data_IF_511507540602
#
_entry.id   IF_511507540602
#
_cell.length_a   1.000
_cell.length_b   1.000
_cell.length_c   1.000
_cell.angle_alpha   90.00
_cell.angle_beta   90.00
_cell.angle_gamma   90.00
#
_symmetry.space_group_name_H-M   'P 1'
#
loop_
_entity.id
_entity.type
_entity.pdbx_description
1 polymer ?
#
# COMPACT_ATOMS: atom_id res chain seq x y z
N UNK A 1 10.20 -19.03 14.95
CA UNK A 1 11.26 -17.91 15.66
C UNK A 1 10.48 -16.47 16.10
N UNK A 2 10.75 -16.60 17.11
CA UNK A 2 9.98 -15.32 18.01
C UNK A 2 10.09 -14.00 17.03
N UNK A 3 9.02 -13.31 16.83
CA UNK A 3 9.00 -12.44 15.94
C UNK A 3 9.71 -11.12 16.36
N UNK A 4 10.28 -10.86 17.10
CA UNK A 4 11.18 -9.99 17.65
C UNK A 4 12.28 -10.17 17.22
N UNK A 5 12.58 -11.63 17.30
CA UNK A 5 14.03 -11.41 16.05
C UNK A 5 14.15 -11.52 14.82
N UNK A 6 12.96 -11.51 14.32
CA UNK A 6 12.70 -11.34 12.87
C UNK A 6 12.46 -9.87 12.16
N UNK A 7 11.87 -9.33 13.28
CA UNK A 7 12.01 -7.86 13.52
C UNK A 7 13.25 -7.25 13.37
N UNK A 8 14.02 -7.65 14.18
CA UNK A 8 15.52 -7.35 14.70
C UNK A 8 16.26 -7.73 13.69
N UNK A 9 16.53 -9.04 13.35
CA UNK A 9 17.25 -9.14 11.79
C UNK A 9 16.70 -8.44 10.69
N UNK A 10 15.42 -7.99 10.29
CA UNK A 10 14.97 -7.38 9.46
C UNK A 10 15.45 -5.78 9.42
N UNK A 11 15.57 -5.30 10.83
CA UNK A 11 15.95 -3.74 11.22
C UNK A 11 17.27 -3.77 10.54
N UNK A 12 18.49 -4.66 11.19
CA UNK A 12 19.85 -4.47 11.27
C UNK A 12 19.84 -5.06 9.59
N UNK A 13 19.24 -5.57 8.86
CA UNK A 13 19.61 -5.68 7.38
C UNK A 13 19.24 -4.35 6.89
N UNK A 14 18.03 -3.79 6.42
CA UNK A 14 17.50 -2.54 6.36
C UNK A 14 18.50 -1.43 6.66
N UNK A 15 18.93 -1.33 7.83
CA UNK A 15 19.96 -0.32 8.13
C UNK A 15 21.06 -0.57 7.38
N UNK A 16 21.95 -1.87 7.48
CA UNK A 16 22.98 -2.08 6.93
C UNK A 16 23.33 -1.97 5.33
N UNK A 17 21.79 -2.18 4.95
CA UNK A 17 21.34 -1.60 2.93
C UNK A 17 21.54 -0.07 2.96
N UNK A 18 21.39 0.91 3.58
CA UNK A 18 20.92 1.81 3.22
C UNK A 18 22.59 2.45 3.55
N UNK A 19 23.26 1.97 4.53
CA UNK A 19 24.28 2.57 5.09
C UNK A 19 25.16 1.60 3.71
N UNK A 20 25.20 0.74 3.54
CA UNK A 20 26.09 0.22 2.13
C UNK A 20 26.07 0.88 0.68
N UNK A 21 24.92 1.02 0.61
CA UNK A 21 24.13 2.16 -0.37
C UNK A 21 24.94 3.55 -0.46
N UNK A 22 24.87 4.07 1.04
CA UNK A 22 25.67 5.31 1.01
C UNK A 22 27.22 5.44 0.54
N UNK A 23 27.84 4.13 0.00
CA UNK A 23 29.36 3.90 -0.19
C UNK A 23 29.57 3.34 -1.71
N UNK A 24 28.15 3.28 -2.34
CA UNK A 24 27.99 3.27 -3.48
C UNK A 24 28.40 4.08 -4.66
N UNK A 25 29.28 3.51 -5.64
CA UNK A 25 29.49 4.40 -6.99
C UNK A 25 29.13 3.98 -8.16
N UNK A 26 28.48 2.73 -7.93
CA UNK A 26 28.17 1.97 -9.27
C UNK A 26 26.68 1.41 -8.87
N UNK A 27 25.55 2.20 -10.13
CA UNK A 27 24.63 2.09 -10.30
C UNK A 27 24.20 0.37 -9.96
N UNK A 28 24.70 -0.46 -10.23
CA UNK A 28 24.23 -1.89 -10.35
C UNK A 28 24.33 -2.36 -8.39
N UNK A 29 25.13 -1.54 -8.02
CA UNK A 29 25.78 -1.62 -6.48
C UNK A 29 24.17 -1.08 -5.96
N UNK A 30 23.43 -0.04 -6.10
CA UNK A 30 22.47 0.64 -5.84
C UNK A 30 21.09 -0.45 -6.02
N UNK A 31 20.73 -1.39 -7.42
CA UNK A 31 20.33 -2.20 -7.44
C UNK A 31 19.93 -2.98 -6.43
N UNK A 32 21.16 -3.33 -6.02
CA UNK A 32 21.92 -5.07 -4.84
C UNK A 32 21.17 -4.16 -3.73
N UNK A 33 21.42 -2.52 -2.99
CA UNK A 33 21.59 -2.31 -1.55
C UNK A 33 20.44 -1.54 -1.84
N UNK A 34 19.53 -0.82 -2.64
CA UNK A 34 18.50 -0.23 -2.32
C UNK A 34 17.14 -1.04 -3.05
N UNK A 35 17.41 -1.89 -3.84
CA UNK A 35 15.99 -2.53 -3.88
C UNK A 35 16.31 -4.61 -3.54
N UNK A 36 17.39 -4.92 -3.61
CA UNK A 36 17.07 -6.65 -3.23
C UNK A 36 17.49 -6.51 -1.45
N UNK A 37 18.29 -5.71 -0.97
CA UNK A 37 18.94 -5.75 0.65
C UNK A 37 17.65 -5.33 1.40
N UNK A 38 17.12 -4.16 1.18
CA UNK A 38 16.33 -3.31 1.61
C UNK A 38 15.09 -3.99 1.46
N UNK A 39 15.01 -4.21 0.28
CA UNK A 39 13.59 -4.83 -0.12
C UNK A 39 13.55 -6.30 1.07
N UNK A 40 14.35 -6.97 0.69
CA UNK A 40 14.11 -8.37 1.90
C UNK A 40 14.04 -8.05 3.20
N UNK A 41 14.80 -7.20 4.02
CA UNK A 41 14.77 -6.34 5.25
C UNK A 41 13.19 -5.67 5.19
N UNK A 42 12.85 -5.18 4.49
CA UNK A 42 11.79 -4.30 4.59
C UNK A 42 10.58 -5.47 4.73
N UNK A 43 10.17 -6.55 3.70
CA UNK A 43 9.55 -7.38 3.73
C UNK A 43 9.29 -8.44 4.89
N UNK A 44 10.68 -8.33 5.96
CA UNK A 44 10.38 -9.63 6.97
C UNK A 44 10.03 -8.76 8.24
N UNK A 45 9.96 -7.48 7.77
CA UNK A 45 9.41 -6.40 9.06
C UNK A 45 8.07 -5.99 8.75
N UNK A 46 7.78 -6.56 7.60
CA UNK A 46 6.16 -5.87 7.19
C UNK A 46 4.94 -7.06 7.76
N UNK A 47 5.40 -8.55 7.40
CA UNK A 47 4.81 -9.13 7.62
C UNK A 47 4.54 -9.42 9.41
N UNK A 48 5.46 -9.67 10.17
CA UNK A 48 5.10 -9.45 11.68
C UNK A 48 4.06 -7.86 12.12
N UNK A 49 4.59 -6.63 11.29
CA UNK A 49 3.85 -5.72 11.72
C UNK A 49 2.42 -6.03 11.36
N UNK A 50 2.21 -6.58 10.65
CA UNK A 50 0.77 -6.32 9.44
C UNK A 50 0.26 -7.71 10.02
N UNK A 51 0.91 -8.71 10.61
CA UNK A 51 -0.20 -9.94 11.43
C UNK A 51 -0.50 -9.80 12.60
N UNK A 52 0.23 -9.24 13.63
CA UNK A 52 -0.25 -8.57 14.86
C UNK A 52 -1.12 -8.04 15.50
N UNK A 53 -1.68 -6.70 15.08
CA UNK A 53 -2.79 -6.50 14.97
C UNK A 53 -3.96 -6.89 14.25
N UNK A 54 -4.34 -7.84 13.70
CA UNK A 54 -5.10 -8.90 13.69
C UNK A 54 -5.43 -10.15 14.24
N UNK A 55 -4.18 -10.51 15.33
CA UNK A 55 -3.91 -11.06 15.98
C UNK A 55 -4.84 -10.50 16.74
N UNK A 56 -4.18 -9.86 17.77
CA UNK A 56 -4.78 -9.46 18.96
C UNK A 56 -5.76 -8.44 18.81
N UNK A 57 -6.75 -8.00 17.89
CA UNK A 57 -8.13 -7.08 17.40
C UNK A 57 -8.74 -8.39 17.30
N UNK A 58 -10.04 -8.68 17.31
CA UNK A 58 -10.91 -9.59 16.85
C UNK A 58 -12.02 -8.83 16.66
N UNK A 59 -12.52 -7.53 16.89
CA UNK A 59 -13.95 -7.04 16.94
C UNK A 59 -13.82 -5.98 16.24
N UNK A 60 -12.30 -5.02 16.40
CA UNK A 60 -11.67 -3.89 15.49
C UNK A 60 -10.78 -3.95 14.86
N UNK A 61 -10.90 -4.99 14.24
CA UNK A 61 -9.50 -5.43 13.07
C UNK A 61 -8.78 -4.68 11.61
N UNK A 62 -10.74 -4.04 11.33
CA UNK A 62 -10.09 -2.84 10.24
C UNK A 62 -9.62 -1.18 10.70
N UNK A 63 -10.19 -1.18 12.16
CA UNK A 63 -9.47 -0.09 12.86
C UNK A 63 -8.09 0.03 13.26
N UNK A 64 -7.61 -1.68 13.63
CA UNK A 64 -6.09 -1.64 13.53
C UNK A 64 -5.53 -1.34 13.04
N UNK A 65 -5.92 -2.47 11.99
CA UNK A 65 -5.33 -2.52 9.96
C UNK A 65 -4.80 -1.32 10.03
N UNK A 66 -6.16 -0.48 9.83
CA UNK A 66 -6.49 1.30 9.00
C UNK A 66 -5.40 2.28 10.26
N UNK A 67 -5.05 1.77 11.64
CA UNK A 67 -4.03 2.75 12.18
C UNK A 67 -2.42 2.49 11.19
N UNK A 68 -2.44 0.84 11.38
CA UNK A 68 -0.67 0.63 10.98
C UNK A 68 -0.97 1.06 9.32
N UNK A 69 -1.96 0.64 8.37
CA UNK A 69 -1.88 1.20 7.21
C UNK A 69 -1.45 2.42 6.96
N UNK A 70 -2.21 3.34 8.27
CA UNK A 70 -2.07 4.72 7.56
C UNK A 70 -1.08 4.96 8.00
N UNK A 71 -0.18 4.54 8.64
CA UNK A 71 1.38 4.84 8.85
C UNK A 71 2.29 5.44 7.81
N UNK A 72 1.63 4.40 6.42
CA UNK A 72 2.22 4.55 5.35
C UNK A 72 2.12 5.86 4.24
N UNK A 73 1.01 7.02 5.04
CA UNK A 73 0.69 7.84 4.27
C UNK A 73 1.99 9.41 5.25
N UNK A 74 1.92 8.91 6.98
CA UNK A 74 2.41 9.76 7.40
C UNK A 74 4.08 9.46 7.08
N UNK A 75 4.43 8.10 6.93
CA UNK A 75 5.62 8.07 6.44
C UNK A 75 5.74 8.56 5.03
N UNK A 76 5.03 8.68 4.25
CA UNK A 76 5.27 9.05 2.81
C UNK A 76 5.28 10.41 2.96
N UNK A 77 4.45 11.45 3.56
CA UNK A 77 4.83 12.65 3.76
C UNK A 77 6.19 13.19 4.29
N UNK A 78 6.31 12.46 5.30
CA UNK A 78 7.59 13.02 6.59
C UNK A 78 9.12 12.84 5.98
N UNK A 79 9.21 11.47 5.53
CA UNK A 79 10.20 10.69 4.33
C UNK A 79 10.60 11.30 3.52
N UNK A 80 9.86 12.01 2.02
CA UNK A 80 9.41 12.67 1.03
C UNK A 80 10.07 13.97 1.57
N UNK A 81 9.87 14.90 2.41
CA UNK A 81 10.47 15.98 2.47
C UNK A 81 11.68 15.92 3.34
N UNK A 82 11.95 15.18 4.47
CA UNK A 82 13.05 14.96 5.00
C UNK A 82 14.40 14.65 4.05
N UNK A 83 13.94 13.74 3.32
CA UNK A 83 14.57 13.32 1.68
C UNK A 83 15.14 14.44 0.56
N UNK A 84 14.18 15.20 0.56
CA UNK A 84 13.99 16.74 -0.15
C UNK A 84 15.20 17.18 0.40
N UNK A 85 15.36 17.61 1.29
CA UNK A 85 16.07 18.53 2.26
C UNK A 85 17.14 18.21 2.69
N UNK A 86 17.40 16.99 2.87
CA UNK A 86 19.17 16.16 3.28
C UNK A 86 19.57 16.35 1.44
N UNK A 87 18.76 16.08 0.61
CA UNK A 87 19.19 15.54 -0.77
C UNK A 87 20.09 16.91 -1.36
N UNK A 88 19.17 18.65 -1.00
CA UNK A 88 20.20 19.74 -1.09
C UNK A 88 20.88 20.25 -0.40
N UNK A 89 20.91 19.56 0.85
CA UNK A 89 21.95 20.49 1.58
C UNK A 89 23.14 19.59 2.20
N UNK A 90 23.21 18.10 2.02
CA UNK A 90 24.35 17.66 2.67
C UNK A 90 24.27 16.27 1.57
N UNK A 91 23.79 16.45 0.66
CA UNK A 91 23.84 15.62 -0.86
C UNK A 91 23.64 14.10 -0.49
N UNK A 92 24.07 13.08 -1.73
CA UNK A 92 23.18 11.73 -1.67
C UNK A 92 23.84 10.89 -0.47
N UNK A 93 25.22 11.22 -0.28
CA UNK A 93 25.52 9.97 0.46
C UNK A 93 25.09 10.05 2.34
N UNK A 94 25.33 11.13 2.34
CA UNK A 94 24.67 12.01 4.10
C UNK A 94 23.40 11.34 4.38
N UNK A 95 22.30 12.20 2.77
CA UNK A 95 20.98 11.37 2.95
C UNK A 95 20.38 9.91 3.26
N UNK A 96 21.39 9.16 2.72
CA UNK A 96 21.23 7.52 3.08
C UNK A 96 21.45 7.35 3.72
N UNK A 97 22.47 7.54 4.83
CA UNK A 97 23.06 7.78 6.35
C UNK A 97 22.04 7.79 7.42
N UNK A 98 20.93 9.18 7.23
CA UNK A 98 20.31 9.67 7.77
C UNK A 98 19.06 8.79 7.95
N UNK A 99 18.47 8.64 6.59
CA UNK A 99 17.58 7.43 6.43
C UNK A 99 17.98 6.00 7.00
N UNK A 100 19.22 5.51 7.19
CA UNK A 100 19.12 4.76 7.48
C UNK A 100 19.49 4.61 9.23
N UNK A 101 19.47 5.85 10.11
CA UNK A 101 19.41 5.76 11.32
C UNK A 101 18.08 5.97 11.93
N UNK A 102 17.28 6.42 10.97
CA UNK A 102 16.01 6.60 11.00
C UNK A 102 15.61 4.87 11.33
N UNK A 103 15.69 4.26 10.29
CA UNK A 103 15.29 3.17 9.90
C UNK A 103 15.55 2.65 11.32
N UNK A 104 17.03 2.32 11.67
CA UNK A 104 17.95 1.95 12.66
C UNK A 104 16.56 2.40 14.34
N UNK A 105 15.90 3.43 14.12
CA UNK A 105 15.75 4.01 15.54
C UNK A 105 13.67 3.46 15.56
N UNK A 106 13.51 3.84 14.66
CA UNK A 106 12.00 3.23 14.40
C UNK A 106 11.96 1.68 14.46
N UNK A 107 12.77 0.81 13.74
CA UNK A 107 12.67 -0.39 13.54
C UNK A 107 13.48 -1.46 15.13
N UNK A 108 14.13 -0.46 15.56
CA UNK A 108 14.40 -0.62 17.07
C UNK A 108 13.34 -0.70 18.10
N UNK A 109 12.79 0.69 17.96
CA UNK A 109 11.88 0.62 18.76
C UNK A 109 10.60 -0.38 18.41
N UNK A 110 10.33 -0.77 17.14
CA UNK A 110 9.52 -1.82 16.85
C UNK A 110 9.57 -2.91 16.84
N UNK A 111 11.15 -3.87 17.25
CA UNK A 111 11.29 -4.91 17.78
C UNK A 111 11.51 -5.39 19.16
N UNK A 112 11.53 -4.02 20.04
CA UNK A 112 11.02 -4.41 21.47
C UNK A 112 9.29 -4.42 21.48
N UNK A 113 8.52 -3.43 20.66
CA UNK A 113 7.15 -3.57 20.54
C UNK A 113 6.51 -4.72 20.54
N UNK A 114 6.85 -5.39 19.21
CA UNK A 114 6.09 -6.15 18.59
C UNK A 114 6.11 -7.75 19.30
N UNK A 115 5.17 -7.92 20.07
CA UNK A 115 5.14 -9.24 20.66
C UNK A 115 3.43 -9.88 20.29
N UNK A 116 3.87 -11.56 20.47
CA UNK A 116 3.18 -12.10 19.91
C UNK A 116 2.17 -12.47 20.81
N UNK A 117 0.54 -12.21 20.51
CA UNK A 117 -0.28 -12.80 21.68
C UNK A 117 -0.42 -14.20 21.67
N UNK A 118 -0.09 -15.06 20.61
CA UNK A 118 -0.46 -16.68 21.02
C UNK A 118 0.99 -16.83 20.95
N UNK A 119 1.61 -18.04 21.23
CA UNK A 119 2.74 -18.92 21.32
C UNK A 119 2.72 -19.17 20.02
N UNK A 120 4.08 -19.08 18.92
CA UNK A 120 4.17 -19.65 17.69
C UNK A 120 3.66 -21.08 17.14
N UNK A 121 2.39 -20.80 16.82
CA UNK A 121 2.30 -22.77 16.54
C UNK A 121 3.26 -23.29 16.14
N UNK A 122 3.91 -24.43 16.22
CA UNK A 122 5.01 -25.27 15.41
C UNK A 122 4.49 -26.29 14.75
N UNK A 123 4.74 -25.86 13.33
CA UNK A 123 4.72 -26.95 11.92
C UNK A 123 3.44 -26.06 11.19
N UNK A 124 2.96 -24.63 11.20
CA UNK A 124 2.71 -24.10 10.35
C UNK A 124 3.25 -24.08 9.06
N UNK A 125 2.46 -24.16 7.54
CA UNK A 125 3.76 -24.60 6.23
C UNK A 125 3.63 -23.19 6.18
N UNK A 126 4.59 -22.82 5.61
CA UNK A 126 5.63 -21.44 4.89
C UNK A 126 4.70 -21.39 3.99
N UNK A 127 4.40 -22.05 2.94
CA UNK A 127 3.64 -22.38 1.70
C UNK A 127 2.20 -23.47 1.78
N UNK A 128 1.08 -22.83 1.68
CA UNK A 128 0.24 -23.98 1.52
C UNK A 128 -0.44 -23.47 0.06
N UNK A 129 -0.27 -24.94 -0.94
CA UNK A 129 -1.12 -24.40 -2.01
C UNK A 129 -2.45 -24.55 -2.03
N UNK A 130 -2.93 -25.77 -1.11
CA UNK A 130 -4.47 -25.77 -0.25
C UNK A 130 -5.49 -24.98 -0.77
N UNK A 131 -4.81 -23.52 -0.24
CA UNK A 131 -5.31 -22.22 -0.50
C UNK A 131 -5.58 -22.15 -1.62
N UNK A 132 -5.26 -22.30 -2.48
CA UNK A 132 -5.42 -22.35 -4.19
C UNK A 132 -6.84 -22.61 -4.98
N UNK A 133 -6.99 -23.62 -4.40
CA UNK A 133 -8.11 -24.50 -4.84
C UNK A 133 -9.59 -23.72 -3.98
N UNK A 134 -9.34 -23.09 -3.03
CA UNK A 134 -10.25 -22.36 -1.95
C UNK A 134 -10.69 -21.12 -3.81
N UNK A 135 -12.09 -21.23 -4.10
CA UNK A 135 -12.53 -20.11 -5.33
C UNK A 135 -12.82 -18.59 -4.67
N UNK A 136 -13.25 -18.58 -3.12
CA UNK A 136 -13.09 -17.36 -3.04
C UNK A 136 -11.42 -16.58 -2.30
N UNK A 137 -10.98 -17.58 -2.89
CA UNK A 137 -9.65 -17.16 -2.12
C UNK A 137 -8.64 -16.46 -3.16
N UNK A 138 -8.61 -17.36 -4.07
CA UNK A 138 -8.38 -17.18 -5.68
C UNK A 138 -9.38 -15.79 -6.22
N UNK A 139 -10.07 -15.44 -5.82
CA UNK A 139 -10.82 -13.98 -6.48
C UNK A 139 -9.58 -12.84 -5.62
N UNK A 140 -9.98 -13.43 -4.46
CA UNK A 140 -8.85 -12.18 -3.21
C UNK A 140 -7.21 -12.03 -4.06
N UNK A 141 -6.87 -13.29 -4.22
CA UNK A 141 -5.36 -13.28 -5.42
C UNK A 141 -5.71 -11.91 -6.37
N UNK A 142 -6.65 -12.30 -7.14
CA UNK A 142 -7.13 -11.56 -8.08
C UNK A 142 -7.38 -10.21 -7.74
N UNK A 143 -7.84 -9.57 -6.56
CA UNK A 143 -8.18 -7.99 -5.98
C UNK A 143 -7.09 -7.86 -5.54
N UNK A 144 -5.88 -8.72 -4.69
CA UNK A 144 -4.62 -8.18 -4.65
C UNK A 144 -3.87 -7.84 -5.83
N UNK A 145 -3.75 -8.72 -6.97
CA UNK A 145 -2.84 -8.53 -8.40
C UNK A 145 -3.15 -7.14 -8.86
N UNK A 146 -4.94 -7.07 -9.09
CA UNK A 146 -5.12 -5.92 -10.17
C UNK A 146 -5.22 -4.96 -9.40
N UNK A 147 -5.20 -4.53 -7.97
CA UNK A 147 -5.15 -3.02 -7.22
C UNK A 147 -3.73 -2.84 -6.98
N UNK A 148 -2.99 -3.82 -6.88
CA UNK A 148 -1.61 -3.34 -6.76
C UNK A 148 -1.08 -2.91 -8.01
N UNK A 149 -1.56 -2.68 -9.21
CA UNK A 149 -1.04 -1.85 -10.66
C UNK A 149 -1.76 -0.71 -10.17
N UNK A 150 -2.99 -0.58 -9.98
CA UNK A 150 -3.19 0.89 -9.95
C UNK A 150 -2.84 1.49 -8.38
N UNK A 151 -2.67 0.56 -7.74
CA UNK A 151 -2.11 1.81 -6.30
C UNK A 151 -1.21 3.27 -6.84
N UNK A 152 0.21 2.78 -7.50
CA UNK A 152 0.83 3.89 -7.26
C UNK A 152 0.83 4.81 -8.35
N UNK A 153 -0.37 4.71 -9.21
CA UNK A 153 -0.74 5.86 -10.51
C UNK A 153 -1.30 7.04 -10.07
N UNK A 154 -1.95 7.40 -9.15
CA UNK A 154 -2.53 8.64 -8.33
C UNK A 154 -1.22 9.25 -7.77
N UNK A 155 -0.51 8.56 -6.94
CA UNK A 155 0.58 8.85 -6.55
C UNK A 155 1.77 9.96 -7.53
N UNK A 156 2.01 8.79 -8.51
CA UNK A 156 3.05 8.88 -8.81
C UNK A 156 2.77 10.26 -10.57
N UNK A 157 1.19 10.27 -10.71
CA UNK A 157 1.41 10.98 -12.28
C UNK A 157 0.55 12.25 -11.37
N UNK A 158 -0.20 12.40 -10.66
CA UNK A 158 -0.36 13.65 -9.97
C UNK A 158 0.43 14.98 -10.29
N UNK A 159 1.40 14.83 -9.68
CA UNK A 159 2.51 16.17 -9.45
C UNK A 159 3.04 16.48 -11.15
N UNK A 160 2.99 15.35 -12.06
CA UNK A 160 3.53 15.39 -13.32
C UNK A 160 2.33 15.72 -13.87
N UNK A 161 1.02 15.68 -14.01
CA UNK A 161 -0.23 16.17 -14.27
C UNK A 161 -0.01 17.49 -14.08
N UNK A 162 -0.20 18.31 -13.00
CA UNK A 162 -0.18 19.30 -12.18
C UNK A 162 0.64 20.03 -13.02
N UNK A 163 2.33 19.72 -13.12
CA UNK A 163 2.94 20.51 -13.86
C UNK A 163 2.89 20.82 -15.61
N UNK A 164 2.33 19.75 -15.54
CA UNK A 164 1.90 19.77 -17.40
C UNK A 164 0.60 20.91 -17.56
N UNK A 165 -0.24 21.38 -16.49
CA UNK A 165 -1.28 22.34 -16.61
C UNK A 165 -0.41 23.43 -16.02
N UNK A 166 0.67 23.71 -15.82
CA UNK A 166 1.75 24.76 -15.08
C UNK A 166 1.51 25.25 -13.66
N UNK A 167 1.13 24.00 -13.03
CA UNK A 167 1.32 24.44 -11.27
C UNK A 167 2.85 24.46 -11.17
N UNK A 168 3.04 24.76 -10.42
CA UNK A 168 4.74 25.01 -9.82
C UNK A 168 5.05 23.95 -9.09
N UNK A 169 6.26 23.70 -9.20
CA UNK A 169 6.72 21.79 -8.59
C UNK A 169 6.38 22.12 -6.84
N UNK A 170 6.53 23.32 -6.50
CA UNK A 170 6.18 23.16 -4.79
C UNK A 170 4.55 22.61 -4.60
N UNK A 171 3.75 23.49 -5.18
CA UNK A 171 2.02 23.08 -5.38
C UNK A 171 1.98 21.91 -5.74
N UNK A 172 2.71 21.25 -6.57
CA UNK A 172 2.24 19.73 -7.46
C UNK A 172 3.09 18.47 -6.69
N UNK A 173 4.07 18.63 -5.92
CA UNK A 173 4.92 18.04 -4.45
C UNK A 173 4.32 18.17 -3.72
N UNK A 174 3.12 19.20 -3.01
CA UNK A 174 2.58 19.16 -2.06
C UNK A 174 1.37 18.16 -1.95
N UNK A 175 0.85 18.42 -3.52
CA UNK A 175 -0.71 17.40 -4.03
C UNK A 175 -0.61 16.19 -3.25
N UNK A 176 1.11 15.82 -3.82
CA UNK A 176 0.86 14.70 -3.23
C UNK A 176 1.14 14.28 -1.69
N UNK A 177 1.72 14.98 -1.33
CA UNK A 177 2.01 15.36 0.38
C UNK A 177 0.49 15.31 0.90
N UNK A 178 -0.44 16.10 0.46
CA UNK A 178 -1.71 16.22 1.12
C UNK A 178 -2.94 14.81 0.61
N UNK A 179 -2.70 13.75 -0.22
CA UNK A 179 -2.74 12.81 -0.85
C UNK A 179 -2.51 11.69 0.33
N UNK A 180 -0.79 12.03 0.51
CA UNK A 180 -0.65 10.86 1.42
C UNK A 180 -1.34 11.08 3.20
N UNK A 181 -1.70 12.32 3.27
CA UNK A 181 -1.98 12.83 4.58
C UNK A 181 -3.04 11.87 4.52
N UNK A 182 -4.08 12.30 3.68
CA UNK A 182 -5.33 12.09 3.65
C UNK A 182 -5.86 10.79 3.85
N UNK A 183 -4.85 9.61 3.09
CA UNK A 183 -4.40 8.13 2.61
C UNK A 183 -4.30 7.71 5.00
N UNK A 184 -3.78 8.52 5.02
CA UNK A 184 -3.47 7.99 6.69
C UNK A 184 -5.07 8.33 7.26
N UNK A 185 -5.66 9.41 7.24
CA UNK A 185 -7.05 9.31 7.82
C UNK A 185 -8.10 8.57 7.30
N UNK A 186 -7.88 8.27 5.61
CA UNK A 186 -8.81 7.44 5.28
C UNK A 186 -8.37 6.05 6.01
N UNK A 187 -7.26 5.52 5.81
CA UNK A 187 -7.21 4.28 6.59
C UNK A 187 -7.94 4.13 8.03
N UNK A 188 -7.75 4.80 8.88
CA UNK A 188 -8.42 4.82 9.92
C UNK A 188 -10.03 5.03 10.17
N UNK A 189 -10.65 6.00 9.36
CA UNK A 189 -12.01 6.48 9.37
C UNK A 189 -12.73 5.35 8.45
N UNK A 190 -11.98 4.76 7.39
CA UNK A 190 -13.01 3.63 6.76
C UNK A 190 -12.54 2.67 7.20
N UNK A 191 -11.35 2.10 7.92
CA UNK A 191 -11.16 0.91 8.86
C UNK A 191 -12.20 1.11 9.85
N UNK A 192 -12.51 2.15 10.75
CA UNK A 192 -13.55 2.12 11.79
C UNK A 192 -14.88 1.98 11.00
N UNK A 193 -15.58 2.90 10.18
CA UNK A 193 -16.62 1.89 9.42
C UNK A 193 -16.52 1.06 8.91
N UNK A 194 -15.71 0.29 8.47
CA UNK A 194 -15.87 -0.80 7.60
C UNK A 194 -15.69 -2.17 9.32
N UNK A 195 -15.63 -1.72 10.21
CA UNK A 195 -15.81 -2.45 11.24
C UNK A 195 -17.45 -2.61 11.45
N UNK A 196 -17.86 -1.44 11.22
CA UNK A 196 -19.67 -1.56 11.66
C UNK A 196 -20.59 -1.89 10.42
N UNK A 197 -20.07 -1.37 9.20
CA UNK A 197 -20.30 -1.46 7.85
C UNK A 197 -20.79 -3.03 6.87
N UNK A 198 -19.47 -3.36 7.44
CA UNK A 198 -18.79 -5.10 7.14
C UNK A 198 -17.82 -4.86 6.11
N UNK A 199 -16.98 -5.33 5.93
CA UNK A 199 -15.30 -4.94 5.49
C UNK A 199 -15.77 -5.40 3.87
N UNK A 200 -16.50 -6.09 3.40
CA UNK A 200 -17.08 -6.28 2.06
C UNK A 200 -17.66 -5.12 1.41
N UNK A 201 -18.58 -4.66 2.14
CA UNK A 201 -19.22 -3.13 1.69
C UNK A 201 -18.52 -2.45 1.43
N UNK A 202 -17.77 -2.16 2.76
CA UNK A 202 -17.11 -0.91 2.95
C UNK A 202 -15.58 -0.86 2.04
N UNK A 203 -15.10 -2.24 1.51
CA UNK A 203 -14.18 -1.97 0.42
C UNK A 203 -14.68 -2.21 -0.99
N UNK A 204 -16.00 -2.03 -1.28
CA UNK A 204 -16.82 -2.11 -2.75
C UNK A 204 -17.28 -0.51 -2.79
N UNK A 205 -17.82 -0.14 -1.50
CA UNK A 205 -18.08 1.41 -1.57
C UNK A 205 -16.65 2.38 -1.63
N UNK A 206 -15.18 1.84 -0.71
CA UNK A 206 -13.95 2.71 -1.47
C UNK A 206 -13.84 2.50 -2.55
N UNK A 207 -13.70 1.57 -2.82
CA UNK A 207 -13.31 1.16 -4.80
C UNK A 207 -14.66 1.89 -5.32
N UNK A 208 -15.36 1.86 -5.05
CA UNK A 208 -16.25 2.98 -5.89
C UNK A 208 -16.22 4.28 -6.20
N UNK A 209 -16.23 4.95 -4.77
CA UNK A 209 -15.30 6.45 -4.46
C UNK A 209 -13.60 6.17 -5.52
N UNK A 210 -13.02 5.57 -5.24
CA UNK A 210 -11.65 6.07 -6.02
C UNK A 210 -11.46 6.32 -7.53
N UNK A 211 -12.43 5.14 -7.74
CA UNK A 211 -12.79 4.99 -9.37
C UNK A 211 -13.93 6.38 -9.78
N UNK A 212 -14.82 6.83 -8.78
CA UNK A 212 -15.39 7.96 -9.35
C UNK A 212 -15.06 8.87 -9.57
N UNK A 213 -13.55 9.38 -8.48
CA UNK A 213 -12.98 10.20 -8.29
C UNK A 213 -12.17 10.58 -9.09
N UNK A 214 -11.02 9.50 -9.90
CA UNK A 214 -10.56 9.22 -10.84
C UNK A 214 -10.91 9.94 -12.17
N UNK A 215 -12.44 9.03 -12.67
CA UNK A 215 -12.90 9.65 -13.79
C UNK A 215 -13.58 11.09 -13.64
N UNK A 216 -13.80 11.66 -12.67
CA UNK A 216 -14.80 12.70 -12.38
C UNK A 216 -14.37 13.95 -12.09
N UNK A 217 -13.26 14.02 -11.17
CA UNK A 217 -12.30 14.48 -10.98
C UNK A 217 -11.35 15.15 -11.32
N UNK A 218 -10.28 13.89 -11.31
CA UNK A 218 -8.84 13.69 -12.01
C UNK A 218 -8.98 13.92 -13.51
N UNK A 219 -9.75 13.03 -14.75
CA UNK A 219 -9.99 12.94 -15.80
C UNK A 219 -10.13 14.15 -16.55
N UNK A 220 -10.94 15.31 -15.38
CA UNK A 220 -11.72 16.40 -16.21
C UNK A 220 -10.89 17.60 -15.42
N UNK A 221 -9.97 17.19 -14.85
CA UNK A 221 -9.24 18.67 -13.45
C UNK A 221 -8.59 19.56 -15.13
N UNK A 222 -8.65 20.53 -14.99
CA UNK A 222 -8.03 21.98 -15.57
C UNK A 222 -7.38 22.80 -15.32
N UNK A 223 -7.51 22.66 -13.38
CA UNK A 223 -6.54 23.74 -12.66
C UNK A 223 -6.42 23.57 -11.29
N UNK A 224 -5.57 23.84 -10.95
CA UNK A 224 -5.39 23.45 -9.66
C UNK A 224 -6.44 23.43 -8.34
N UNK A 225 -7.20 23.79 -8.30
CA UNK A 225 -8.23 23.94 -7.46
C UNK A 225 -8.78 22.34 -7.38
N UNK A 226 -9.40 21.75 -9.05
CA UNK A 226 -9.53 20.78 -8.87
C UNK A 226 -8.54 19.46 -9.08
N UNK A 227 -7.67 19.41 -8.84
CA UNK A 227 -6.72 19.00 -8.64
C UNK A 227 -6.02 18.68 -7.28
N UNK A 228 -6.21 19.69 -6.34
CA UNK A 228 -6.19 19.61 -5.04
C UNK A 228 -7.31 19.14 -3.77
N UNK A 229 -8.47 19.28 -4.80
CA UNK A 229 -9.77 18.67 -4.68
C UNK A 229 -9.71 16.93 -4.82
N UNK A 230 -9.16 16.98 -5.53
CA UNK A 230 -8.75 15.00 -5.90
C UNK A 230 -7.79 14.61 -5.55
N UNK A 231 -6.59 15.42 -4.65
CA UNK A 231 -5.78 14.70 -3.66
C UNK A 231 -6.49 14.71 -2.39
N UNK A 232 -7.31 15.52 -2.35
CA UNK A 232 -8.01 15.03 -0.39
C UNK A 232 -8.97 13.94 -0.86
N UNK A 233 -10.08 14.27 -1.69
CA UNK A 233 -10.65 12.90 -1.75
C UNK A 233 -10.40 11.47 -2.31
N UNK A 234 -9.12 11.42 -2.62
CA UNK A 234 -8.89 10.58 -3.69
C UNK A 234 -7.89 9.81 -2.08
N UNK A 235 -7.05 10.31 -1.33
CA UNK A 235 -6.11 10.19 -0.38
C UNK A 235 -7.13 9.30 0.38
N UNK A 236 -8.22 9.81 1.12
CA UNK A 236 -9.21 9.10 1.66
C UNK A 236 -9.91 7.76 1.72
N UNK A 237 -10.51 7.69 0.11
CA UNK A 237 -10.91 6.74 -0.34
C UNK A 237 -9.48 5.87 -0.73
N UNK A 238 -8.48 6.09 -1.11
CA UNK A 238 -7.65 4.95 -1.04
C UNK A 238 -6.80 4.32 0.08
N UNK A 239 -6.91 4.99 1.07
CA UNK A 239 -6.82 4.82 2.37
C UNK A 239 -7.59 3.62 3.24
N UNK A 240 -8.92 4.04 3.01
CA UNK A 240 -9.96 3.53 2.89
C UNK A 240 -9.43 1.95 2.14
N UNK A 241 -9.45 1.80 1.00
CA UNK A 241 -9.44 0.41 0.28
C UNK A 241 -8.46 -0.17 0.71
N UNK A 242 -7.25 0.11 0.98
CA UNK A 242 -5.82 -0.83 1.03
C UNK A 242 -5.95 -1.03 2.58
N UNK A 243 -6.66 -0.58 3.51
CA UNK A 243 -6.68 -0.76 4.62
C UNK A 243 -7.50 -1.93 4.92
N UNK A 244 -8.74 -1.78 4.23
CA UNK A 244 -9.51 -3.23 4.12
C UNK A 244 -9.33 -4.54 2.77
N UNK A 245 -8.78 -4.05 1.92
CA UNK A 245 -8.08 -5.65 1.28
C UNK A 245 -7.35 -6.36 2.22
N UNK A 246 -6.37 -6.11 2.89
CA UNK A 246 -5.99 -6.53 3.81
C UNK A 246 -6.66 -7.33 4.77
N UNK A 247 -7.62 -6.56 5.76
CA UNK A 247 -8.30 -6.93 6.77
C UNK A 247 -9.39 -8.19 6.12
N UNK A 248 -9.74 -8.44 4.60
CA UNK A 248 -10.54 -9.52 4.18
C UNK A 248 -9.67 -10.62 4.01
N UNK A 249 -8.74 -10.90 4.18
CA UNK A 249 -7.62 -11.88 4.13
C UNK A 249 -7.91 -13.04 5.28
N UNK A 250 -8.19 -12.70 6.57
CA UNK A 250 -8.33 -13.83 7.06
C UNK A 250 -10.15 -14.30 6.63
N UNK A 251 -10.48 -13.85 6.31
CA UNK A 251 -12.47 -14.21 6.11
C UNK A 251 -12.56 -14.94 4.84
N UNK A 252 -11.21 -14.55 3.69
CA UNK A 252 -11.65 -16.05 2.93
C UNK A 252 -10.61 -16.85 2.93
N UNK A 253 -9.70 -17.03 3.81
CA UNK A 253 -9.06 -18.10 3.94
C UNK A 253 -9.28 -19.29 4.78
N UNK A 254 -10.48 -18.81 6.17
CA UNK A 254 -11.33 -19.20 7.02
C UNK A 254 -10.46 -20.38 7.88
N UNK A 255 -9.21 -20.79 7.97
CA UNK A 255 -8.48 -21.04 8.70
C UNK A 255 -7.53 -20.32 9.48
N UNK A 256 -7.64 -20.72 10.63
CA UNK A 256 -6.67 -19.43 11.25
C UNK A 256 -5.32 -20.45 11.13
N UNK A 257 -4.66 -21.68 10.71
CA UNK A 257 -3.58 -22.31 10.78
C UNK A 257 -2.98 -21.90 8.99
N UNK A 258 -3.93 -21.75 8.41
CA UNK A 258 -3.43 -20.94 6.86
C UNK A 258 -3.39 -19.57 6.78
N UNK A 259 -3.95 -18.77 7.59
CA UNK A 259 -4.17 -17.67 7.86
C UNK A 259 -2.79 -16.53 7.13
N UNK A 260 -1.25 -17.27 7.65
CA UNK A 260 0.02 -16.62 7.61
C UNK A 260 0.30 -16.87 5.79
N UNK A 261 0.37 -18.15 5.34
CA UNK A 261 0.23 -18.16 4.04
C UNK A 261 -0.60 -18.09 3.03
N UNK A 262 -1.85 -18.12 3.87
CA UNK A 262 -3.26 -16.70 2.88
C UNK A 262 -2.40 -15.53 2.35
N UNK A 263 -1.88 -14.71 3.84
CA UNK A 263 -1.48 -13.38 3.67
C UNK A 263 0.06 -13.54 2.83
N UNK A 264 0.71 -14.46 3.10
CA UNK A 264 2.00 -14.36 2.53
C UNK A 264 1.64 -14.12 0.31
N UNK A 265 0.55 -15.16 0.37
CA UNK A 265 0.62 -15.18 -1.16
C UNK A 265 -0.23 -13.70 -1.59
N UNK A 266 -1.36 -13.17 -0.93
CA UNK A 266 -1.64 -12.05 -0.81
C UNK A 266 -0.76 -11.09 -1.35
N UNK A 267 0.17 -10.48 -0.70
CA UNK A 267 1.25 -10.05 -0.99
C UNK A 267 2.07 -10.34 -1.71
N UNK A 268 2.50 -10.84 -2.08
CA UNK A 268 3.18 -11.74 -2.76
C UNK A 268 2.33 -10.95 -4.47
N UNK A 269 1.35 -11.08 -4.62
CA UNK A 269 0.17 -10.76 -5.79
C UNK A 269 1.17 -9.04 -6.44
N UNK A 270 1.22 -8.55 -4.86
CA UNK A 270 1.51 -7.01 -4.55
C UNK A 270 3.10 -6.86 -5.88
N UNK A 271 3.63 -7.80 -5.78
CA UNK A 271 5.34 -7.51 -6.25
C UNK A 271 5.03 -6.84 -7.87
N UNK A 272 4.16 -7.61 -8.52
CA UNK A 272 4.37 -7.58 -9.85
C UNK A 272 3.32 -6.10 -10.00
N UNK A 273 1.97 -6.22 -9.48
CA UNK A 273 1.51 -4.91 -9.99
C UNK A 273 2.58 -3.65 -9.42
N UNK A 274 3.20 -3.68 -8.28
CA UNK A 274 4.09 -2.72 -7.91
C UNK A 274 5.29 -1.96 -8.73
N UNK A 275 5.89 -3.54 -9.62
CA UNK A 275 6.83 -3.63 -10.66
C UNK A 275 6.06 -2.88 -11.91
N UNK A 276 5.42 -3.50 -12.38
CA UNK A 276 4.49 -3.03 -13.53
C UNK A 276 3.72 -2.30 -13.71
N UNK A 277 3.22 -2.11 -12.90
CA UNK A 277 1.76 -0.58 -12.47
C UNK A 277 2.67 0.55 -13.29
N UNK A 278 3.40 1.11 -12.85
CA UNK A 278 3.81 2.30 -12.95
C UNK A 278 4.13 2.54 -14.41
N UNK A 279 5.35 1.51 -14.50
CA UNK A 279 5.87 1.50 -16.11
C UNK A 279 5.13 1.23 -16.95
N UNK A 280 3.99 0.80 -17.38
CA UNK A 280 2.76 0.18 -18.04
C UNK A 280 1.84 1.43 -18.11
N UNK A 281 2.07 1.98 -17.10
CA UNK A 281 0.80 3.38 -17.16
C UNK A 281 1.98 4.62 -17.64
N UNK A 282 2.92 4.83 -17.62
CA UNK A 282 3.99 5.78 -18.14
C UNK A 282 4.25 5.42 -19.73
N UNK A 283 3.95 4.24 -19.56
CA UNK A 283 4.35 3.36 -21.40
C UNK A 283 3.04 4.22 -22.47
N UNK A 284 1.45 4.30 -21.54
CA UNK A 284 0.59 5.11 -21.73
C UNK A 284 0.28 6.69 -22.17
N UNK A 285 1.22 6.61 -21.33
CA UNK A 285 1.23 8.34 -21.71
C UNK A 285 2.79 9.03 -22.19
N UNK A 286 3.35 8.43 -22.74
CA UNK A 286 4.29 8.53 -23.63
C UNK A 286 4.02 7.93 -25.41
N UNK A 287 3.27 7.71 -25.13
CA UNK A 287 2.35 7.05 -26.56
C UNK A 287 2.86 8.25 -27.91
N UNK A 288 2.00 9.82 -27.36
CA UNK A 288 1.87 10.97 -27.96
C UNK A 288 2.92 11.94 -27.44
N UNK A 289 3.81 12.68 -28.99
CA UNK A 289 4.51 13.79 -28.52
C UNK A 289 4.39 14.43 -27.33
N UNK A 290 3.37 15.03 -27.09
CA UNK A 290 3.16 15.90 -25.96
C UNK A 290 1.95 14.56 -25.24
N UNK A 291 2.79 14.76 -23.79
CA UNK A 291 2.45 13.98 -22.78
C UNK A 291 1.05 13.35 -22.52
N UNK A 292 0.03 12.41 -22.77
CA UNK A 292 -0.80 12.65 -22.31
C UNK A 292 -1.94 11.26 -21.28
N UNK A 293 -2.17 12.36 -20.03
CA UNK A 293 -2.56 11.68 -18.71
C UNK A 293 -3.85 11.10 -19.03
N UNK A 294 -4.47 10.99 -19.77
CA UNK A 294 -6.06 10.48 -19.99
C UNK A 294 -6.05 9.27 -19.99
N UNK A 295 -5.42 8.72 -20.79
CA UNK A 295 -5.17 7.50 -20.86
C UNK A 295 -4.78 6.51 -19.93
N UNK A 296 -3.64 6.99 -18.97
CA UNK A 296 -3.36 6.53 -17.52
C UNK A 296 -4.35 6.58 -16.69
N UNK A 297 -4.64 8.15 -16.30
CA UNK A 297 -6.02 8.18 -15.17
C UNK A 297 -7.15 7.25 -15.45
N UNK A 298 -7.44 6.75 -16.91
CA UNK A 298 -8.56 5.55 -17.20
C UNK A 298 -8.36 4.31 -17.30
N UNK A 299 -7.20 3.60 -17.48
CA UNK A 299 -6.44 3.01 -17.05
C UNK A 299 -6.52 1.97 -15.62
N UNK A 300 -6.09 3.10 -15.15
CA UNK A 300 -6.05 3.32 -13.37
C UNK A 300 -7.63 3.05 -13.18
N UNK A 301 -8.76 3.75 -13.44
CA UNK A 301 -9.72 3.22 -13.02
C UNK A 301 -10.59 2.13 -13.32
N UNK A 302 -10.28 1.77 -14.52
CA UNK A 302 -10.72 0.61 -15.14
C UNK A 302 -10.05 -0.55 -14.16
N UNK A 303 -8.47 -0.43 -13.78
CA UNK A 303 -8.03 -1.67 -13.14
C UNK A 303 -8.70 -1.49 -11.48
N UNK A 304 -8.65 -0.37 -11.12
CA UNK A 304 -9.59 -0.53 -9.65
C UNK A 304 -11.18 -0.70 -9.91
N UNK A 305 -12.15 -0.34 -10.07
CA UNK A 305 -13.24 -1.02 -10.81
C UNK A 305 -12.82 -2.50 -11.24
N UNK A 306 -12.48 -3.28 -11.78
CA UNK A 306 -12.18 -4.14 -12.26
C UNK A 306 -11.90 -5.08 -10.59
N UNK A 307 -10.84 -4.50 -9.97
CA UNK A 307 -10.67 -5.06 -8.72
C UNK A 307 -12.24 -4.84 -7.77
N UNK A 308 -12.98 -3.66 -7.51
CA UNK A 308 -14.36 -3.68 -6.91
C UNK A 308 -15.01 -4.66 -7.72
N UNK A 309 -15.18 -4.91 -8.66
CA UNK A 309 -16.30 -5.76 -9.05
C UNK A 309 -16.06 -7.69 -8.39
N UNK A 310 -14.45 -7.68 -8.92
CA UNK A 310 -13.57 -8.86 -7.84
C UNK A 310 -14.06 -9.11 -6.34
N UNK A 311 -14.08 -7.84 -5.59
CA UNK A 311 -14.56 -7.73 -4.07
C UNK A 311 -16.07 -8.29 -3.98
N UNK A 312 -17.08 -7.43 -4.76
CA UNK A 312 -18.43 -7.83 -4.78
C UNK A 312 -18.56 -9.51 -5.25
N UNK A 313 -17.86 -9.62 -6.25
CA UNK A 313 -18.38 -11.31 -6.77
C UNK A 313 -18.15 -11.91 -5.47
N UNK A 314 -16.57 -11.67 -4.72
CA UNK A 314 -16.26 -12.47 -3.21
C UNK A 314 -17.58 -12.26 -2.32
N UNK A 315 -18.06 -10.96 -1.81
CA UNK A 315 -19.02 -11.03 -1.37
C UNK A 315 -20.16 -11.92 -1.43
N UNK A 316 -20.84 -11.74 -3.01
CA UNK A 316 -22.18 -12.27 -3.22
C UNK A 316 -21.72 -13.93 -3.12
N UNK A 317 -20.84 -14.56 -3.11
CA UNK A 317 -20.13 -15.93 -2.92
C UNK A 317 -20.34 -16.10 -1.04
N UNK A 318 -20.39 -14.93 -0.78
CA UNK A 318 -19.81 -14.95 1.00
C UNK A 318 -21.24 -15.32 1.39
N UNK A 319 -21.92 -14.12 1.02
CA UNK A 319 -23.37 -13.92 1.95
C UNK A 319 -24.61 -13.76 0.83
N UNK A 320 -24.98 -14.34 -0.16
CA UNK A 320 -25.23 -14.29 -1.44
C UNK A 320 -26.02 -12.46 -2.05
N UNK A 321 -26.83 -12.41 -2.73
CA UNK A 321 -27.00 -10.80 -3.35
C UNK A 321 -27.74 -9.95 -2.02
N UNK A 322 -27.82 -10.19 -1.17
CA UNK A 322 -28.62 -9.16 0.07
C UNK A 322 -27.40 -8.33 0.25
N UNK A 323 -27.61 -7.16 -0.35
CA UNK A 323 -26.09 -6.09 -0.38
C UNK A 323 -26.34 -5.17 1.09
N UNK A 324 -27.53 -5.41 1.97
CA UNK A 324 -27.24 -4.83 3.52
C UNK A 324 -26.60 -5.43 4.21
N UNK A 325 -26.37 -7.34 4.33
CA UNK A 325 -25.98 -8.49 5.21
C UNK A 325 -24.99 -7.57 5.59
N UNK A 326 -24.23 -7.24 6.74
CA UNK A 326 -23.10 -7.17 7.57
C UNK A 326 -22.40 -8.48 7.06
N UNK A 327 -21.32 -9.02 6.77
CA UNK A 327 -20.17 -9.68 5.96
C UNK A 327 -19.11 -9.34 5.99
#
# INVERSE_FOLDING_TARGET
MDDRYIVSVACVLSTSSLMLASISHEIWQLYICIGVLTGFGTSLMWYPCMQRPLEWFSKRRSLATGVVIGSLGVGGLTFSNVMTACLETIGYAWCLRVLGFLQLALGGIAAILCKPLNRPTKGVAIVDFALLRNKRYVLLLGVHFIGAFAFGIPGGFLPQYAQSLGVDTWSATNMNGVLSACMSVGSIVVGYLGDHVGLFNMTALSGCLVCLFQLTIWLTATNSASLWAFAVAMGIAQGGINTLVVAIIPDCVNDPSKRPAGTGWALFMWTFGLLLGQPLASAIVSRTDIPDYRGAIIFSAMLVFTMTCLVVAIRVLHSGWHLFKRV
#
